data_IF_490585968599
#
_entry.id   IF_490585968599
#
_cell.length_a   1.000
_cell.length_b   1.000
_cell.length_c   1.000
_cell.angle_alpha   90.00
_cell.angle_beta   90.00
_cell.angle_gamma   90.00
#
_symmetry.space_group_name_H-M   'P 1'
#
loop_
_entity.id
_entity.type
_entity.pdbx_description
1 polymer ?
#
# COMPACT_ATOMS: atom_id res chain seq x y z
N UNK A 1 24.27 42.94 -25.80
CA UNK A 1 23.47 42.19 -27.13
C UNK A 1 24.66 41.90 -28.28
N UNK A 2 24.31 40.15 -28.40
CA UNK A 2 25.17 39.46 -29.97
C UNK A 2 23.88 39.15 -30.98
N UNK A 3 23.72 39.45 -31.83
CA UNK A 3 22.64 38.97 -32.64
C UNK A 3 21.89 37.84 -33.05
N UNK A 4 20.77 37.87 -33.16
CA UNK A 4 19.99 36.57 -33.88
C UNK A 4 20.63 36.38 -34.92
N UNK A 5 20.50 34.90 -35.16
CA UNK A 5 20.51 33.96 -36.56
C UNK A 5 18.98 34.36 -36.98
N UNK A 6 19.19 34.02 -38.15
CA UNK A 6 17.26 33.53 -38.62
C UNK A 6 17.31 32.19 -38.99
N UNK A 7 16.15 31.53 -38.70
CA UNK A 7 16.03 30.76 -38.74
C UNK A 7 15.57 29.86 -40.39
N UNK A 8 15.47 29.00 -41.13
CA UNK A 8 14.78 29.16 -42.72
C UNK A 8 13.44 28.68 -42.62
N UNK A 9 12.92 28.68 -43.59
CA UNK A 9 11.34 28.69 -43.79
C UNK A 9 10.17 26.89 -43.93
N UNK A 10 9.31 27.48 -43.12
CA UNK A 10 8.01 26.31 -43.50
C UNK A 10 8.29 25.25 -44.88
N UNK A 11 8.22 24.37 -44.72
CA UNK A 11 7.61 23.73 -45.95
C UNK A 11 5.98 23.37 -45.41
N UNK A 12 4.93 24.07 -46.09
CA UNK A 12 3.31 23.65 -45.96
C UNK A 12 2.93 22.97 -47.46
N UNK A 13 2.18 22.27 -47.10
CA UNK A 13 1.27 21.75 -48.24
C UNK A 13 1.46 20.49 -49.31
N UNK A 14 1.22 19.20 -48.75
CA UNK A 14 0.24 19.02 -50.44
C UNK A 14 -0.93 17.72 -49.57
N UNK A 15 -2.12 18.69 -49.52
CA UNK A 15 -3.69 17.52 -49.95
C UNK A 15 -3.78 17.76 -50.64
N UNK A 16 -4.17 16.24 -51.21
CA UNK A 16 -5.14 16.01 -52.01
C UNK A 16 -6.21 14.04 -52.47
N UNK A 17 -7.20 14.32 -52.14
CA UNK A 17 -8.09 13.43 -52.14
C UNK A 17 -7.92 12.40 -53.64
N UNK A 18 -8.41 11.11 -53.50
CA UNK A 18 -8.90 10.39 -54.47
C UNK A 18 -9.40 9.17 -54.27
N UNK A 19 -10.23 8.66 -54.78
CA UNK A 19 -10.65 7.19 -55.11
C UNK A 19 -11.26 6.54 -54.35
N UNK A 20 -12.42 6.10 -53.63
CA UNK A 20 -13.74 5.38 -53.73
C UNK A 20 -13.62 4.13 -55.11
N UNK A 21 -12.85 2.81 -54.09
CA UNK A 21 -13.15 1.57 -54.99
C UNK A 21 -14.20 0.74 -54.12
N UNK A 22 -15.03 0.18 -54.51
CA UNK A 22 -15.95 -0.83 -54.14
C UNK A 22 -15.86 -2.11 -54.42
N UNK A 23 -14.89 -2.83 -53.45
CA UNK A 23 -15.14 -4.59 -53.98
C UNK A 23 -15.89 -4.77 -52.95
N UNK A 24 -17.49 -5.59 -53.53
CA UNK A 24 -18.35 -6.52 -53.62
C UNK A 24 -17.53 -8.15 -53.31
N UNK A 25 -17.59 -8.48 -51.63
CA UNK A 25 -17.69 -9.74 -51.24
C UNK A 25 -18.71 -10.48 -51.03
N UNK A 26 -18.74 -11.51 -51.96
CA UNK A 26 -19.89 -12.28 -51.33
C UNK A 26 -20.09 -13.43 -50.24
N UNK A 27 -21.34 -13.40 -50.40
CA UNK A 27 -22.19 -13.86 -48.67
C UNK A 27 -22.08 -15.56 -49.33
N UNK A 28 -20.70 -16.82 -48.75
CA UNK A 28 -20.99 -17.75 -48.87
C UNK A 28 -21.40 -18.46 -48.14
N UNK A 29 -22.68 -18.80 -47.88
CA UNK A 29 -23.08 -19.55 -46.71
C UNK A 29 -22.82 -21.11 -46.93
N UNK A 30 -21.40 -20.79 -45.88
CA UNK A 30 -21.07 -22.53 -45.57
C UNK A 30 -21.97 -23.16 -44.35
N UNK A 31 -22.33 -23.74 -44.07
CA UNK A 31 -22.59 -24.56 -43.31
C UNK A 31 -21.33 -25.85 -42.82
N UNK A 32 -20.84 -25.21 -41.95
CA UNK A 32 -19.33 -25.57 -41.72
C UNK A 32 -19.96 -26.35 -40.01
N UNK A 33 -19.36 -27.69 -40.01
CA UNK A 33 -20.09 -28.24 -39.15
C UNK A 33 -19.71 -27.82 -37.41
N UNK A 34 -20.89 -27.08 -36.93
CA UNK A 34 -20.28 -26.12 -35.11
C UNK A 34 -18.91 -26.99 -34.77
N UNK A 35 -18.21 -26.16 -34.33
CA UNK A 35 -17.32 -26.09 -33.26
C UNK A 35 -17.87 -25.39 -32.54
N UNK A 36 -17.99 -25.97 -31.15
CA UNK A 36 -18.18 -26.53 -29.71
C UNK A 36 -17.86 -25.05 -29.16
N UNK A 37 -18.89 -24.27 -29.12
CA UNK A 37 -18.75 -23.17 -28.52
C UNK A 37 -17.71 -23.32 -27.23
N UNK A 38 -17.00 -23.20 -26.48
CA UNK A 38 -16.25 -23.45 -25.48
C UNK A 38 -17.30 -22.49 -24.80
N UNK A 39 -18.18 -22.86 -23.88
CA UNK A 39 -18.86 -22.11 -22.72
C UNK A 39 -17.83 -21.69 -21.91
N UNK A 40 -17.77 -20.18 -22.23
CA UNK A 40 -17.32 -19.23 -21.52
C UNK A 40 -17.06 -19.39 -19.98
N UNK A 41 -15.93 -19.53 -19.24
CA UNK A 41 -15.80 -20.14 -17.97
C UNK A 41 -16.43 -18.73 -17.25
N UNK A 42 -17.55 -18.94 -16.26
CA UNK A 42 -18.02 -17.79 -15.77
C UNK A 42 -16.75 -16.91 -15.38
N UNK A 43 -16.31 -16.02 -15.18
CA UNK A 43 -14.75 -15.34 -14.09
C UNK A 43 -14.66 -15.64 -12.67
N UNK A 44 -14.12 -16.22 -12.13
CA UNK A 44 -14.02 -16.39 -10.87
C UNK A 44 -14.11 -15.17 -10.20
N UNK A 45 -15.18 -15.50 -9.49
CA UNK A 45 -15.85 -14.20 -8.36
C UNK A 45 -14.75 -13.08 -7.54
N UNK A 46 -14.45 -12.33 -8.13
CA UNK A 46 -13.44 -11.57 -7.37
C UNK A 46 -13.63 -11.23 -5.94
N UNK A 47 -12.84 -11.13 -5.12
CA UNK A 47 -13.02 -11.25 -3.74
C UNK A 47 -11.85 -10.08 -3.03
N UNK A 48 -12.43 -9.07 -2.49
CA UNK A 48 -11.92 -8.05 -2.17
C UNK A 48 -11.05 -8.05 -0.81
N UNK A 49 -10.41 -7.53 -0.59
CA UNK A 49 -9.86 -7.50 1.01
C UNK A 49 -9.44 -6.10 1.37
N UNK A 50 -9.94 -5.85 2.93
CA UNK A 50 -10.17 -4.61 3.41
C UNK A 50 -9.64 -4.93 4.79
N UNK A 51 -8.37 -3.98 4.78
CA UNK A 51 -7.48 -3.95 5.98
C UNK A 51 -7.88 -2.50 6.69
N UNK A 52 -8.87 -2.33 7.54
CA UNK A 52 -9.04 -1.36 8.07
C UNK A 52 -8.85 -0.91 9.84
N UNK A 53 -8.45 0.44 9.99
CA UNK A 53 -8.57 0.56 11.66
C UNK A 53 -6.71 0.84 11.60
N UNK A 54 -6.34 1.33 12.77
CA UNK A 54 -5.24 1.47 13.00
C UNK A 54 -4.14 0.30 13.70
N UNK A 55 -2.94 0.08 13.17
CA UNK A 55 -2.53 -1.32 14.05
C UNK A 55 -2.44 -1.20 15.53
N UNK A 56 -2.72 -2.23 15.88
CA UNK A 56 -3.76 -2.39 17.21
C UNK A 56 -5.13 -2.76 17.31
N UNK A 57 -5.65 -2.54 16.54
CA UNK A 57 -7.16 -2.25 16.33
C UNK A 57 -7.92 -2.76 15.46
N UNK A 58 -7.23 -2.92 13.70
CA UNK A 58 -7.74 -3.17 12.64
C UNK A 58 -7.83 -4.34 12.67
N UNK A 59 -8.95 -4.55 11.66
CA UNK A 59 -9.36 -5.73 11.48
C UNK A 59 -9.66 -6.09 9.86
N UNK A 60 -9.23 -7.29 9.36
CA UNK A 60 -8.89 -7.63 8.01
C UNK A 60 -10.45 -8.44 7.54
N UNK A 61 -11.13 -8.10 6.71
CA UNK A 61 -12.33 -8.18 6.03
C UNK A 61 -11.76 -8.96 4.56
N UNK A 62 -12.19 -10.33 4.59
CA UNK A 62 -12.78 -10.59 2.95
C UNK A 62 -14.16 -10.27 2.44
N UNK A 63 -14.63 -10.27 1.36
CA UNK A 63 -15.88 -10.04 0.68
C UNK A 63 -15.86 -10.32 -0.99
N UNK A 64 -16.53 -11.16 -1.13
CA UNK A 64 -17.35 -11.22 -2.75
C UNK A 64 -18.23 -11.25 -3.23
N UNK A 65 -19.08 -11.20 -4.57
CA UNK A 65 -20.21 -10.88 -4.81
C UNK A 65 -20.91 -12.18 -4.22
N UNK A 66 -20.41 -13.17 -4.16
CA UNK A 66 -20.94 -14.75 -3.88
C UNK A 66 -19.86 -15.13 -2.43
N UNK A 67 -19.34 -14.52 -2.17
CA UNK A 67 -18.80 -14.97 -0.93
C UNK A 67 -19.20 -14.05 0.62
N UNK A 68 -19.78 -14.42 1.13
CA UNK A 68 -20.31 -13.67 2.45
C UNK A 68 -18.83 -12.54 3.24
N UNK A 69 -19.53 -11.92 3.34
CA UNK A 69 -18.20 -10.95 4.23
C UNK A 69 -17.95 -11.53 5.43
N UNK A 70 -16.68 -12.05 5.78
CA UNK A 70 -15.87 -12.37 7.33
C UNK A 70 -14.54 -11.82 7.41
N UNK A 71 -14.29 -11.57 8.42
CA UNK A 71 -13.80 -11.53 8.93
C UNK A 71 -11.90 -12.33 9.42
N UNK A 72 -11.18 -12.30 9.18
CA UNK A 72 -9.86 -12.54 9.21
C UNK A 72 -9.32 -12.54 10.30
N UNK A 73 -8.37 -13.26 11.24
CA UNK A 73 -7.33 -12.90 11.23
C UNK A 73 -6.40 -12.87 11.55
N UNK A 74 -5.79 -11.72 11.86
CA UNK A 74 -4.37 -10.97 11.43
C UNK A 74 -3.64 -11.91 11.95
N UNK A 75 -2.08 -11.69 10.96
CA UNK A 75 -1.28 -12.95 12.22
C UNK A 75 -0.39 -11.82 13.68
N UNK A 76 -0.86 -10.94 13.91
CA UNK A 76 -0.46 -10.00 14.74
C UNK A 76 -1.09 -8.76 15.06
N UNK A 77 -1.38 -8.00 16.35
CA UNK A 77 -1.75 -6.38 16.44
C UNK A 77 -1.81 -5.72 15.63
N UNK A 78 -0.15 -5.70 15.22
CA UNK A 78 0.50 -3.90 14.79
C UNK A 78 0.86 -4.47 13.33
N UNK A 79 -0.45 -5.24 12.81
CA UNK A 79 -0.41 -5.58 11.04
C UNK A 79 -0.85 -4.13 10.52
N UNK A 80 -0.27 -3.47 9.86
CA UNK A 80 0.17 -2.38 9.23
C UNK A 80 -0.41 -2.29 7.60
N UNK A 81 -0.07 -2.92 7.23
CA UNK A 81 -0.34 -3.07 5.83
C UNK A 81 -0.67 -4.77 5.56
N UNK A 82 -1.69 -4.97 4.27
CA UNK A 82 -2.02 -6.16 3.52
C UNK A 82 -1.94 -5.99 1.74
N UNK A 83 -1.44 -6.78 1.14
CA UNK A 83 -1.13 -7.17 -0.05
C UNK A 83 -1.76 -8.41 0.00
N UNK A 84 -2.51 -9.00 -1.18
CA UNK A 84 -3.25 -9.92 -1.77
C UNK A 84 -2.40 -10.68 -3.09
N UNK A 85 -2.04 -11.69 -3.36
CA UNK A 85 -1.21 -12.43 -4.12
C UNK A 85 -2.10 -13.38 -5.20
N UNK A 86 -1.68 -14.10 -6.49
CA UNK A 86 -2.15 -14.53 -7.37
C UNK A 86 -2.64 -15.78 -7.18
N UNK A 87 -2.38 -16.34 -6.00
CA UNK A 87 -2.57 -17.84 -5.27
C UNK A 87 -3.76 -17.76 -4.27
N UNK A 88 -4.08 -16.64 -4.62
CA UNK A 88 -5.51 -16.31 -3.34
C UNK A 88 -4.26 -16.41 -1.86
N UNK A 89 -2.94 -16.16 -1.21
CA UNK A 89 -2.51 -16.18 -0.25
C UNK A 89 -2.18 -14.27 0.14
N UNK A 90 -1.96 -14.17 1.00
CA UNK A 90 -1.33 -12.76 1.22
C UNK A 90 -0.38 -12.28 2.01
N UNK A 91 -0.09 -10.85 1.90
CA UNK A 91 1.27 -10.97 2.30
C UNK A 91 0.85 -9.83 3.72
N UNK A 92 1.18 -9.71 4.89
CA UNK A 92 1.01 -8.77 5.90
C UNK A 92 2.37 -7.87 6.18
N UNK A 93 2.86 -7.21 6.39
CA UNK A 93 3.54 -5.82 7.14
C UNK A 93 3.12 -5.50 8.18
N UNK A 94 4.36 -5.74 9.05
CA UNK A 94 4.02 -5.21 10.58
C UNK A 94 4.72 -3.95 10.62
N UNK A 95 4.20 -3.51 11.47
CA UNK A 95 4.83 -1.89 12.11
C UNK A 95 6.52 -2.23 12.22
N UNK A 96 6.84 -2.98 12.58
CA UNK A 96 8.49 -3.55 13.36
C UNK A 96 9.17 -3.79 12.08
N UNK A 97 8.57 -3.83 10.40
CA UNK A 97 8.97 -4.55 9.64
C UNK A 97 9.22 -5.94 8.86
N UNK A 98 8.54 -6.56 9.76
CA UNK A 98 8.17 -8.12 9.85
C UNK A 98 7.52 -8.61 9.01
N UNK A 99 7.63 -9.40 7.45
CA UNK A 99 6.33 -9.85 6.71
C UNK A 99 6.13 -10.86 7.18
N UNK A 100 4.80 -11.25 6.73
CA UNK A 100 3.77 -12.70 6.87
C UNK A 100 3.27 -12.76 5.42
N UNK A 101 3.68 -14.00 5.55
CA UNK A 101 2.78 -14.68 4.05
C UNK A 101 1.67 -15.52 4.86
N UNK A 102 0.18 -15.69 4.46
CA UNK A 102 -0.70 -16.12 4.92
C UNK A 102 -0.53 -17.96 3.64
N UNK A 103 -1.37 -18.77 4.21
CA UNK A 103 -1.61 -20.12 3.16
C UNK A 103 -3.00 -19.60 2.20
N UNK A 104 -3.32 -19.89 1.58
CA UNK A 104 -4.44 -19.01 0.36
C UNK A 104 -5.55 -19.22 0.98
N UNK A 105 -6.30 -18.15 1.33
CA UNK A 105 -7.40 -18.00 1.44
C UNK A 105 -8.50 -18.36 0.76
N UNK A 106 -9.36 -19.47 1.29
CA UNK A 106 -10.06 -20.39 1.11
C UNK A 106 -11.26 -19.79 1.82
N UNK A 107 -12.23 -20.45 1.52
CA UNK A 107 -14.10 -19.80 2.31
C UNK A 107 -14.31 -20.27 3.34
N UNK A 108 -13.39 -21.32 4.04
CA UNK A 108 -13.59 -21.96 5.02
C UNK A 108 -12.89 -21.95 6.38
N UNK A 109 -11.31 -22.16 5.97
CA UNK A 109 -10.30 -21.92 6.71
C UNK A 109 -10.31 -20.41 7.07
N UNK A 110 -9.65 -20.29 8.79
CA UNK A 110 -8.82 -19.47 9.12
C UNK A 110 -7.33 -19.19 8.67
N UNK A 111 -6.98 -18.21 8.35
CA UNK A 111 -5.33 -18.24 7.29
C UNK A 111 -4.18 -18.74 8.60
N UNK A 112 -3.51 -19.72 8.02
CA UNK A 112 -2.25 -19.64 8.73
C UNK A 112 -1.23 -18.94 8.13
N UNK A 113 -0.57 -17.69 9.43
CA UNK A 113 0.18 -16.99 9.09
C UNK A 113 1.79 -17.63 9.01
N UNK A 114 2.83 -17.14 8.03
CA UNK A 114 4.35 -17.65 8.77
C UNK A 114 4.83 -16.33 8.32
N UNK A 115 6.02 -16.60 9.10
CA UNK A 115 7.39 -15.80 8.87
C UNK A 115 7.75 -15.30 7.20
N UNK A 116 8.09 -14.50 6.85
CA UNK A 116 8.53 -14.48 5.03
C UNK A 116 10.09 -14.66 5.20
N UNK A 117 10.60 -16.24 4.87
CA UNK A 117 11.87 -16.56 5.16
C UNK A 117 12.84 -15.69 4.00
N UNK A 118 13.57 -14.85 4.84
CA UNK A 118 15.14 -14.11 4.16
C UNK A 118 16.15 -14.92 4.47
N UNK A 119 17.05 -14.71 3.01
CA UNK A 119 18.23 -14.99 3.45
C UNK A 119 19.20 -15.41 4.61
N UNK A 120 19.14 -13.52 5.06
CA UNK A 120 19.83 -12.79 5.76
C UNK A 120 19.18 -11.66 6.95
N UNK A 121 18.41 -11.79 7.69
CA UNK A 121 17.70 -11.00 7.90
C UNK A 121 18.40 -9.97 8.70
N UNK A 122 19.57 -10.12 8.82
CA UNK A 122 20.48 -9.08 9.66
C UNK A 122 21.18 -8.05 8.30
N UNK A 123 21.04 -8.44 7.19
CA UNK A 123 21.16 -7.46 5.98
C UNK A 123 20.23 -6.92 5.46
N UNK A 124 18.60 -7.29 5.62
CA UNK A 124 17.44 -6.13 5.19
C UNK A 124 17.74 -5.11 6.10
N UNK A 125 17.76 -3.80 5.36
CA UNK A 125 17.43 -2.87 6.09
C UNK A 125 15.84 -2.32 6.89
N UNK A 126 16.02 -2.11 8.13
CA UNK A 126 14.62 -2.41 8.80
C UNK A 126 14.52 -0.87 9.46
N UNK A 127 12.72 -0.53 9.24
CA UNK A 127 11.98 -1.31 8.52
C UNK A 127 11.36 -1.84 7.37
N UNK A 128 11.16 -2.65 7.09
CA UNK A 128 10.37 -3.01 5.48
C UNK A 128 8.77 -2.62 5.93
N UNK A 129 8.36 -1.85 4.62
CA UNK A 129 7.27 -0.71 4.48
C UNK A 129 6.34 -1.39 3.52
N UNK A 130 5.00 -1.81 3.58
CA UNK A 130 4.42 -1.57 2.39
C UNK A 130 4.85 -2.87 1.56
N UNK A 131 4.70 -4.30 1.86
CA UNK A 131 5.12 -5.33 0.81
C UNK A 131 3.78 -5.90 -0.46
N UNK A 132 4.09 -5.81 -1.42
CA UNK A 132 3.22 -6.07 -2.08
C UNK A 132 3.78 -7.04 -3.70
N UNK A 133 2.40 -7.93 -3.49
CA UNK A 133 2.83 -9.01 -4.51
C UNK A 133 2.92 -8.37 -5.66
N UNK A 134 3.95 -9.17 -6.45
CA UNK A 134 4.06 -9.28 -7.96
C UNK A 134 3.11 -9.89 -8.66
N UNK A 135 2.32 -9.66 -10.00
CA UNK A 135 1.59 -9.73 -10.80
C UNK A 135 0.99 -11.41 -11.04
N UNK A 136 2.52 -12.31 -10.97
CA UNK A 136 2.71 -13.84 -10.98
C UNK A 136 2.85 -14.64 -9.81
N UNK A 137 2.55 -13.80 -8.43
CA UNK A 137 2.52 -13.73 -6.92
C UNK A 137 3.84 -14.60 -6.59
N UNK A 138 5.13 -14.64 -7.39
CA UNK A 138 6.24 -15.31 -7.38
C UNK A 138 7.36 -14.42 -6.55
N UNK A 139 7.01 -13.11 -6.43
CA UNK A 139 7.99 -12.11 -5.46
C UNK A 139 7.12 -10.96 -4.73
N UNK A 140 7.59 -10.48 -3.85
CA UNK A 140 6.89 -9.34 -3.34
C UNK A 140 8.31 -7.76 -3.36
N UNK A 141 7.44 -6.90 -3.53
CA UNK A 141 8.47 -5.88 -3.21
C UNK A 141 7.77 -5.09 -2.11
N UNK A 142 9.02 -4.72 -1.85
CA UNK A 142 8.52 -3.63 -0.52
C UNK A 142 9.54 -2.35 -0.30
N UNK A 143 9.07 -1.31 0.30
CA UNK A 143 9.78 -0.08 1.08
C UNK A 143 10.96 -0.66 1.75
N UNK A 144 12.34 -0.03 1.96
CA UNK A 144 12.96 -0.41 3.14
C UNK A 144 13.57 1.74 2.62
N UNK A 145 13.02 2.26 4.34
CA UNK A 145 13.48 3.12 4.57
C UNK A 145 14.72 3.71 5.53
N UNK A 146 15.94 4.08 5.19
CA UNK A 146 17.24 4.39 6.36
C UNK A 146 16.60 5.49 6.98
N UNK A 147 16.25 5.81 8.04
CA UNK A 147 15.93 7.23 8.67
C UNK A 147 17.16 8.15 8.72
N UNK A 148 18.60 7.62 8.56
CA UNK A 148 19.73 8.17 8.55
C UNK A 148 19.86 9.60 7.95
N UNK A 149 20.71 10.50 7.83
CA UNK A 149 20.82 11.92 7.20
C UNK A 149 20.98 11.42 5.85
N UNK A 150 21.13 10.59 4.95
CA UNK A 150 21.31 10.12 3.93
C UNK A 150 20.07 9.62 3.16
N UNK A 151 19.05 9.41 4.08
CA UNK A 151 17.79 8.78 3.92
C UNK A 151 17.87 8.20 2.53
N UNK A 152 17.80 7.31 2.19
CA UNK A 152 17.98 6.16 1.13
C UNK A 152 16.68 5.51 1.06
N UNK A 153 15.47 5.59 -0.35
CA UNK A 153 14.80 5.06 -0.12
C UNK A 153 15.06 3.60 -1.24
N UNK A 154 15.16 2.19 -0.69
CA UNK A 154 15.71 1.21 -1.09
C UNK A 154 14.09 0.50 -1.56
N UNK A 155 14.26 0.04 -2.69
CA UNK A 155 13.21 -1.70 -2.91
C UNK A 155 14.23 -2.24 -2.52
N UNK A 156 13.14 -3.51 -2.00
CA UNK A 156 13.54 -4.75 -1.33
C UNK A 156 12.32 -6.05 -2.56
N UNK A 157 12.96 -6.63 -3.15
CA UNK A 157 12.29 -7.61 -4.00
C UNK A 157 12.92 -8.68 -2.81
N UNK A 158 11.97 -9.52 -2.37
CA UNK A 158 12.19 -10.84 -1.75
C UNK A 158 11.09 -12.15 -3.10
N UNK A 159 11.83 -12.93 -2.64
CA UNK A 159 11.14 -14.17 -3.61
C UNK A 159 11.10 -15.07 -2.41
N UNK A 160 10.38 -15.29 -1.80
CA UNK A 160 9.85 -16.30 -0.41
C UNK A 160 10.14 -17.69 -0.66
N UNK A 161 10.00 -18.23 -2.00
CA UNK A 161 10.19 -19.40 -2.73
C UNK A 161 11.61 -19.87 -2.01
N UNK A 162 12.01 -19.05 -3.44
CA UNK A 162 13.71 -19.20 -3.24
C UNK A 162 14.37 -18.67 -2.07
N UNK A 163 13.90 -18.14 -0.94
CA UNK A 163 14.55 -17.54 0.06
C UNK A 163 15.49 -16.75 -0.27
N UNK A 164 15.23 -15.46 -1.23
CA UNK A 164 16.10 -14.88 -1.43
C UNK A 164 15.75 -13.00 -1.62
N UNK A 165 16.64 -12.34 -1.30
CA UNK A 165 16.34 -10.87 -1.74
C UNK A 165 17.10 -9.94 -2.43
N UNK A 166 16.63 -8.90 -2.88
CA UNK A 166 17.28 -8.37 -3.42
C UNK A 166 17.22 -6.64 -2.93
N UNK A 167 18.38 -5.67 -3.02
CA UNK A 167 18.35 -4.72 -2.68
C UNK A 167 18.79 -3.74 -4.02
N UNK A 168 17.50 -2.56 -4.08
CA UNK A 168 17.19 -1.75 -5.26
C UNK A 168 17.44 -0.33 -4.79
N UNK A 169 18.75 0.14 -5.05
CA UNK A 169 18.75 1.26 -4.18
C UNK A 169 17.65 2.79 -5.42
N UNK A 170 16.87 3.75 -5.10
CA UNK A 170 16.20 4.58 -5.54
C UNK A 170 16.88 5.94 -5.56
N UNK A 171 17.13 6.63 -6.59
CA UNK A 171 17.48 7.68 -6.44
C UNK A 171 16.79 8.87 -5.62
N UNK A 172 16.70 9.43 -4.60
CA UNK A 172 15.52 10.56 -4.50
C UNK A 172 14.98 10.48 -3.16
N UNK A 173 14.29 11.35 -2.22
CA UNK A 173 13.61 11.16 -1.39
C UNK A 173 12.47 10.46 -1.56
N UNK A 174 12.13 9.92 -0.74
CA UNK A 174 10.74 9.01 -0.69
C UNK A 174 9.77 9.36 -0.63
N UNK A 175 8.35 9.05 -1.12
CA UNK A 175 7.32 9.26 -0.23
C UNK A 175 6.85 7.84 0.08
N UNK A 176 6.32 8.08 1.43
CA UNK A 176 6.22 6.84 1.98
C UNK A 176 4.87 6.55 1.04
N UNK A 177 4.90 4.91 0.24
CA UNK A 177 3.57 4.48 0.01
C UNK A 177 3.89 3.45 -0.87
N UNK A 178 3.15 2.85 -1.08
CA UNK A 178 3.57 0.76 -1.52
C UNK A 178 4.09 0.77 -2.83
N UNK A 179 4.83 0.18 -2.92
CA UNK A 179 5.02 -0.20 -4.48
C UNK A 179 4.24 -0.36 -5.08
N UNK A 180 4.10 -0.44 -6.28
CA UNK A 180 2.96 -0.49 -7.23
C UNK A 180 3.92 -1.20 -8.42
N UNK A 181 3.19 -2.54 -8.32
CA UNK A 181 3.68 -3.46 -9.42
C UNK A 181 3.03 -3.39 -11.01
N UNK A 182 3.54 -2.82 -12.25
CA UNK A 182 2.89 -2.51 -13.24
C UNK A 182 3.13 -4.06 -14.25
N UNK A 183 3.76 -5.20 -14.18
CA UNK A 183 3.92 -5.93 -14.65
C UNK A 183 4.65 -6.85 -13.46
N UNK A 184 4.90 -8.35 -14.39
CA UNK A 184 5.78 -8.91 -13.13
C UNK A 184 7.02 -8.43 -13.27
N UNK A 185 7.96 -7.53 -14.06
CA UNK A 185 9.45 -7.23 -13.68
C UNK A 185 9.60 -5.90 -14.06
N UNK A 186 8.21 -5.20 -13.46
CA UNK A 186 8.01 -3.60 -13.14
C UNK A 186 7.37 -3.08 -12.55
N UNK A 187 8.20 -2.15 -11.52
CA UNK A 187 7.78 -1.40 -10.44
C UNK A 187 7.46 -0.01 -10.53
N UNK A 188 6.76 0.81 -10.31
CA UNK A 188 6.44 1.95 -10.39
C UNK A 188 6.59 2.29 -8.57
N UNK A 189 7.50 3.38 -8.47
CA UNK A 189 8.01 3.99 -7.38
C UNK A 189 7.52 5.38 -6.88
N UNK A 190 7.30 5.86 -5.73
CA UNK A 190 6.81 6.86 -5.60
C UNK A 190 8.00 7.79 -5.33
N UNK A 191 8.54 8.69 -5.60
CA UNK A 191 9.11 9.98 -5.22
C UNK A 191 8.82 11.43 -4.94
N UNK A 192 9.44 12.40 -4.06
CA UNK A 192 9.21 13.58 -3.72
C UNK A 192 9.36 14.95 -5.16
N UNK A 193 10.19 13.76 -6.18
CA UNK A 193 10.73 14.62 -7.82
C UNK A 193 10.01 13.98 -8.84
N UNK A 194 9.09 13.17 -8.60
CA UNK A 194 8.10 12.12 -9.57
C UNK A 194 8.28 10.65 -9.36
N UNK A 195 7.21 9.91 -9.94
CA UNK A 195 7.17 8.39 -10.29
C UNK A 195 8.77 7.85 -10.72
N UNK A 196 9.14 6.55 -10.47
CA UNK A 196 10.27 6.41 -11.03
C UNK A 196 10.00 4.77 -11.03
N UNK A 197 9.84 4.05 -12.54
CA UNK A 197 9.94 2.94 -12.99
C UNK A 197 11.48 2.33 -12.35
N UNK A 198 11.32 0.99 -11.65
CA UNK A 198 12.67 -0.14 -11.33
C UNK A 198 11.87 -1.17 -11.88
N UNK A 199 13.25 -1.85 -13.04
CA UNK A 199 13.17 -3.05 -13.20
C UNK A 199 13.23 -3.97 -12.06
N UNK A 200 12.75 -4.89 -11.60
CA UNK A 200 12.95 -5.56 -10.71
C UNK A 200 14.42 -6.71 -11.01
N UNK A 201 14.03 -7.40 -12.12
CA UNK A 201 15.20 -8.26 -12.55
C UNK A 201 16.39 -7.68 -12.61
N UNK A 202 16.63 -6.06 -12.89
CA UNK A 202 18.30 -5.38 -13.00
C UNK A 202 18.42 -4.46 -11.96
N UNK A 203 17.57 -3.62 -11.63
CA UNK A 203 17.59 -2.60 -10.93
C UNK A 203 17.80 -1.18 -12.19
N UNK A 204 17.72 -1.50 -13.22
CA UNK A 204 17.83 0.09 -13.73
C UNK A 204 16.30 0.29 -13.27
N UNK A 205 16.36 1.95 -13.62
CA UNK A 205 15.84 2.88 -13.42
C UNK A 205 15.51 3.35 -14.63
N UNK A 206 14.12 4.10 -14.91
CA UNK A 206 13.24 4.90 -16.17
C UNK A 206 12.80 6.15 -15.12
N UNK A 207 12.50 6.95 -15.61
CA UNK A 207 11.41 8.12 -15.08
C UNK A 207 9.97 7.59 -15.67
N UNK A 208 9.38 7.71 -14.62
CA UNK A 208 8.06 7.24 -14.85
C UNK A 208 7.17 8.40 -15.55
N UNK A 209 5.52 8.50 -15.96
CA UNK A 209 4.89 9.23 -16.11
C UNK A 209 4.63 10.23 -15.39
N UNK A 210 4.62 11.61 -16.11
CA UNK A 210 4.70 12.80 -15.32
C UNK A 210 3.26 12.81 -14.53
N UNK A 211 3.32 12.57 -13.17
CA UNK A 211 1.57 12.65 -12.20
C UNK A 211 2.54 13.80 -11.31
N UNK A 212 1.34 14.70 -10.31
CA UNK A 212 1.44 15.37 -9.19
C UNK A 212 1.46 14.86 -8.65
N UNK A 213 2.60 14.69 -8.04
CA UNK A 213 2.84 13.82 -6.34
C UNK A 213 2.26 14.80 -5.49
N UNK A 214 1.36 13.99 -4.52
CA UNK A 214 0.96 14.74 -3.21
C UNK A 214 0.46 13.18 -1.85
N UNK A 215 0.18 13.90 -1.03
CA UNK A 215 -0.31 13.10 -0.07
C UNK A 215 -1.55 12.30 -1.03
N UNK A 216 -1.80 11.10 -0.48
CA UNK A 216 -3.17 10.51 -1.05
C UNK A 216 -2.96 9.99 -2.90
N UNK A 217 -1.87 10.64 -3.06
CA UNK A 217 -1.91 9.71 -4.36
C UNK A 217 -1.56 8.27 -3.96
N UNK A 218 -2.13 7.92 -4.74
CA UNK A 218 -2.70 5.56 -4.79
C UNK A 218 -2.60 5.69 -6.43
N UNK A 219 -1.93 3.99 -6.66
CA UNK A 219 -1.73 3.52 -7.75
C UNK A 219 -2.09 2.64 -7.53
N UNK A 220 -2.99 2.01 -8.72
CA UNK A 220 -3.94 0.47 -8.90
C UNK A 220 -3.56 -0.08 -10.24
N UNK A 221 -2.86 -0.73 -10.32
CA UNK A 221 -3.00 -1.13 -12.16
C UNK A 221 -3.64 -2.86 -12.49
N UNK A 222 -4.29 -2.86 -12.77
CA UNK A 222 -5.25 -4.24 -12.98
C UNK A 222 -4.17 -5.37 -13.83
N UNK A 223 -3.77 -6.08 -12.95
CA UNK A 223 -3.10 -7.46 -13.10
C UNK A 223 -3.17 -7.47 -14.82
N UNK A 224 -4.13 -7.50 -15.99
CA UNK A 224 -3.96 -7.83 -17.22
C UNK A 224 -3.19 -6.72 -18.07
N UNK A 225 -2.78 -5.98 -17.40
CA UNK A 225 -1.99 -4.26 -17.81
C UNK A 225 -2.66 -3.73 -18.48
N UNK A 226 -4.14 -3.98 -18.76
CA UNK A 226 -5.19 -2.61 -19.57
C UNK A 226 -5.50 -1.44 -19.12
N UNK A 227 -5.69 -1.36 -17.91
CA UNK A 227 -5.94 -0.15 -17.07
C UNK A 227 -5.02 0.23 -16.12
N UNK A 228 -5.02 1.39 -14.99
CA UNK A 228 -4.51 1.93 -14.28
C UNK A 228 -5.51 2.94 -13.55
N UNK A 229 -5.83 2.68 -12.20
CA UNK A 229 -6.72 3.98 -11.58
C UNK A 229 -5.83 4.65 -10.64
N UNK A 230 -5.92 6.05 -10.59
CA UNK A 230 -4.33 6.99 -10.58
C UNK A 230 -5.56 7.69 -9.16
N UNK A 231 -5.47 7.85 -7.85
CA UNK A 231 -5.81 8.99 -7.32
C UNK A 231 -5.62 10.56 -7.64
N UNK A 232 -6.22 11.69 -7.94
CA UNK A 232 -5.75 12.92 -8.31
C UNK A 232 -5.26 13.24 -6.35
N UNK A 233 -4.27 13.62 -5.85
CA UNK A 233 -3.82 14.21 -4.56
C UNK A 233 -4.63 15.84 -4.30
N UNK A 234 -5.16 16.48 -5.41
CA UNK A 234 -6.31 17.35 -4.76
C UNK A 234 -7.50 16.93 -5.74
N UNK A 235 -9.16 17.21 -4.88
CA UNK A 235 -10.08 16.83 -5.50
C UNK A 235 -10.66 15.71 -5.72
N UNK A 236 -9.91 14.83 -5.13
CA UNK A 236 -11.21 13.25 -4.72
C UNK A 236 -11.46 12.86 -5.46
N UNK A 237 -10.73 12.64 -6.58
CA UNK A 237 -11.23 12.12 -8.30
C UNK A 237 -9.97 10.53 -8.57
N UNK A 238 -11.12 9.67 -9.12
CA UNK A 238 -10.00 8.82 -9.08
C UNK A 238 -10.22 8.68 -10.86
N UNK A 239 -9.35 8.59 -11.50
CA UNK A 239 -8.73 8.89 -12.75
C UNK A 239 -8.62 7.08 -13.14
N UNK A 240 -9.16 6.82 -14.40
CA UNK A 240 -8.84 5.25 -15.16
C UNK A 240 -8.40 5.78 -16.13
N UNK A 241 -7.11 5.26 -16.32
CA UNK A 241 -6.53 5.24 -17.57
C UNK A 241 -5.64 4.19 -18.72
N UNK A 242 -5.47 3.97 -19.84
CA UNK A 242 -5.26 3.09 -20.31
C UNK A 242 -3.25 3.28 -19.72
N UNK A 243 -3.31 1.77 -19.46
CA UNK A 243 -1.64 2.02 -18.71
C UNK A 243 -0.87 1.90 -19.92
N UNK A 244 -0.80 1.01 -21.27
CA UNK A 244 0.43 0.89 -21.92
C UNK A 244 0.35 2.81 -22.35
N UNK A 245 -0.48 3.63 -22.96
CA UNK A 245 -0.88 4.79 -23.25
C UNK A 245 0.01 6.00 -22.13
N UNK A 246 -0.76 5.43 -20.53
CA UNK A 246 -0.05 6.47 -19.91
C UNK A 246 1.53 6.25 -19.24
N UNK A 247 1.87 4.83 -19.46
CA UNK A 247 2.97 4.18 -19.33
C UNK A 247 4.11 5.55 -20.27
N UNK A 248 3.90 5.53 -21.74
CA UNK A 248 4.33 5.80 -23.30
C UNK A 248 4.42 7.57 -22.84
N UNK A 249 3.74 8.44 -21.67
CA UNK A 249 3.49 9.83 -21.56
C UNK A 249 2.01 10.18 -22.69
N UNK A 250 0.99 9.68 -23.11
CA UNK A 250 0.06 10.11 -23.17
C UNK A 250 -0.90 10.84 -22.19
N UNK A 251 -1.31 11.83 -23.05
CA UNK A 251 -2.08 13.08 -22.38
C UNK A 251 -3.48 12.48 -22.72
N UNK A 252 -3.84 11.86 -23.14
CA UNK A 252 -5.30 11.68 -23.48
C UNK A 252 -6.43 11.60 -22.28
N UNK A 253 -7.50 11.90 -22.58
CA UNK A 253 -8.38 11.84 -21.88
C UNK A 253 -8.26 10.68 -20.88
N UNK A 254 -8.87 10.54 -19.69
CA UNK A 254 -8.93 9.15 -18.61
C UNK A 254 -10.42 8.24 -19.39
N UNK A 255 -9.79 7.36 -19.46
CA UNK A 255 -11.31 6.03 -19.97
C UNK A 255 -12.47 6.42 -18.98
N UNK A 256 -12.21 6.62 -17.56
CA UNK A 256 -13.59 7.32 -17.04
C UNK A 256 -12.79 8.02 -15.88
N UNK A 257 -13.85 8.95 -15.26
CA UNK A 257 -13.33 9.95 -14.15
C UNK A 257 -14.60 9.25 -13.10
N UNK A 258 -14.37 8.68 -11.89
CA UNK A 258 -15.26 8.80 -10.82
C UNK A 258 -14.39 9.72 -9.62
N UNK A 259 -15.91 10.81 -9.99
CA UNK A 259 -15.64 11.70 -8.59
C UNK A 259 -16.22 11.48 -7.17
N UNK A 260 -15.81 11.49 -6.24
CA UNK A 260 -15.89 10.97 -4.71
C UNK A 260 -16.69 11.78 -3.43
N UNK A 261 -16.60 11.42 -2.77
CA UNK A 261 -17.27 11.68 -1.35
C UNK A 261 -16.29 12.40 -0.43
N UNK A 262 -15.28 12.74 -0.67
CA UNK A 262 -13.77 13.36 -0.28
C UNK A 262 -12.53 12.97 -0.76
N UNK A 263 -11.61 13.05 0.28
CA UNK A 263 -10.23 12.18 -0.16
C UNK A 263 -10.21 11.06 -0.65
N UNK A 264 -9.21 10.64 -1.74
CA UNK A 264 -9.10 8.89 -1.61
C UNK A 264 -8.23 8.28 -0.56
N UNK A 265 -8.31 7.47 0.03
CA UNK A 265 -7.12 7.15 0.55
C UNK A 265 -6.88 5.77 0.23
N UNK A 266 -7.49 5.27 -0.54
CA UNK A 266 -6.95 4.01 -1.81
C UNK A 266 -7.56 3.62 -2.49
N UNK A 267 -6.82 2.83 -3.32
CA UNK A 267 -8.20 2.57 -4.26
C UNK A 267 -6.93 0.95 -4.92
N UNK A 268 -8.30 0.11 -5.42
CA UNK A 268 -7.29 -1.11 -6.08
C UNK A 268 -8.42 -1.70 -7.17
N UNK A 269 -7.77 -1.82 -8.30
CA UNK A 269 -8.22 -2.06 -9.47
C UNK A 269 -8.52 -4.05 -8.86
N UNK A 270 -9.20 -4.75 -9.61
CA UNK A 270 -9.32 -6.21 -10.21
C UNK A 270 -8.63 -6.60 -11.22
N UNK A 271 -8.14 -8.34 -11.00
CA UNK A 271 -7.21 -8.65 -12.30
C UNK A 271 -7.99 -8.58 -13.81
N UNK A 272 -9.04 -7.86 -14.06
CA UNK A 272 -9.18 -7.69 -14.85
C UNK A 272 -9.71 -6.34 -15.78
N UNK A 273 -9.86 -5.45 -14.42
CA UNK A 273 -9.69 -3.81 -14.95
C UNK A 273 -11.24 -3.96 -14.75
N UNK A 274 -12.08 -4.56 -14.57
CA UNK A 274 -13.46 -4.61 -14.60
C UNK A 274 -14.12 -4.37 -13.34
N UNK A 275 -13.91 -3.95 -12.53
CA UNK A 275 -13.95 -3.84 -10.70
C UNK A 275 -12.69 -3.06 -10.41
N UNK A 276 -13.45 -1.81 -10.02
CA UNK A 276 -12.55 -1.07 -8.84
C UNK A 276 -12.98 -0.53 -7.50
N UNK A 277 -12.38 -0.84 -6.39
CA UNK A 277 -12.65 -0.45 -5.16
C UNK A 277 -11.88 0.68 -4.84
N UNK A 278 -12.83 1.89 -4.26
CA UNK A 278 -11.86 3.06 -3.58
C UNK A 278 -12.28 3.11 -2.47
N UNK A 279 -11.72 3.12 -1.44
CA UNK A 279 -11.78 4.31 0.20
C UNK A 279 -12.26 5.38 -0.17
N UNK A 280 -13.05 5.75 0.58
CA UNK A 280 -12.95 7.47 0.32
C UNK A 280 -12.63 7.96 1.99
N UNK A 281 -12.28 8.57 2.52
CA UNK A 281 -11.53 9.03 3.88
C UNK A 281 -12.55 10.27 3.60
N UNK A 282 -13.06 10.66 5.00
CA UNK A 282 -14.32 11.78 5.21
C UNK A 282 -13.52 12.85 6.47
N UNK A 283 -13.33 14.00 6.20
CA UNK A 283 -12.61 14.78 7.24
C UNK A 283 -13.46 14.49 8.79
N UNK A 284 -13.96 14.02 8.69
CA UNK A 284 -15.12 13.31 10.17
C UNK A 284 -16.08 12.30 9.68
N UNK A 285 -15.35 11.42 10.58
CA UNK A 285 -16.39 9.73 10.63
C UNK A 285 -15.57 8.92 9.66
N UNK A 286 -16.71 7.87 9.70
CA UNK A 286 -15.67 6.35 9.26
C UNK A 286 -15.65 6.98 7.83
N UNK A 287 -14.62 6.59 7.36
CA UNK A 287 -14.27 6.15 5.91
C UNK A 287 -15.06 5.23 5.41
N UNK A 288 -15.72 5.43 3.79
CA UNK A 288 -16.52 4.80 3.19
C UNK A 288 -15.13 4.05 2.06
N UNK A 289 -15.68 2.76 1.65
CA UNK A 289 -15.47 1.71 0.81
C UNK A 289 -16.34 1.49 -0.56
N UNK A 290 -16.15 2.01 -1.57
CA UNK A 290 -17.55 2.05 -2.84
C UNK A 290 -16.19 0.89 -3.70
N UNK A 291 -17.11 -0.26 -4.26
CA UNK A 291 -16.93 -0.78 -5.19
C UNK A 291 -17.61 -0.62 -6.74
N UNK A 292 -16.94 -0.28 -7.62
CA UNK A 292 -17.69 -0.04 -8.73
C UNK A 292 -17.24 -0.85 -9.87
N UNK A 293 -18.36 -1.51 -11.18
CA UNK A 293 -18.41 -2.14 -11.87
C UNK A 293 -18.33 -1.38 -13.56
N UNK A 294 -17.70 -1.93 -13.89
CA UNK A 294 -17.49 -1.68 -15.73
C UNK A 294 -18.29 -2.21 -16.32
N UNK A 295 -19.79 -1.99 -16.62
CA UNK A 295 -20.33 -2.31 -17.54
C UNK A 295 -20.52 -1.37 -18.54
N UNK A 296 -21.87 -0.75 -18.81
CA UNK A 296 -22.44 0.26 -19.50
C UNK A 296 -21.57 1.91 -18.80
N UNK A 297 -20.61 1.79 -18.41
CA UNK A 297 -19.93 2.50 -17.80
C UNK A 297 -19.25 2.33 -16.80
N UNK A 298 -18.75 2.76 -15.55
CA UNK A 298 -18.41 2.75 -14.43
C UNK A 298 -19.58 2.83 -13.45
N UNK A 299 -20.57 2.24 -12.34
CA UNK A 299 -21.73 2.38 -11.69
C UNK A 299 -20.79 1.55 -10.15
N UNK A 300 -21.52 2.11 -9.11
CA UNK A 300 -21.24 2.00 -7.70
C UNK A 300 -22.07 0.90 -8.08
N UNK A 301 -21.82 -0.69 -7.56
CA UNK A 301 -22.15 -1.85 -7.03
C UNK A 301 -22.27 -2.34 -6.04
N UNK A 302 -21.30 -1.73 -5.09
CA UNK A 302 -21.58 -2.07 -3.43
C UNK A 302 -21.03 -1.17 -2.66
N UNK A 303 -21.32 -0.58 -1.28
CA UNK A 303 -20.96 0.25 -0.38
C UNK A 303 -20.64 -0.48 1.27
N UNK A 304 -19.73 0.14 1.38
CA UNK A 304 -19.54 -0.21 3.22
C UNK A 304 -18.77 0.66 3.53
N UNK A 305 -19.30 1.16 5.47
CA UNK A 305 -19.00 2.21 5.88
C UNK A 305 -17.80 1.03 6.98
N UNK A 306 -16.73 1.93 6.72
CA UNK A 306 -15.24 1.35 7.75
C UNK A 306 -15.90 1.59 8.83
N UNK A 307 -15.04 0.51 9.46
CA UNK A 307 -15.34 0.43 11.21
C UNK A 307 -14.50 1.70 11.98
N UNK A 308 -14.81 1.96 12.83
CA UNK A 308 -14.31 3.15 14.07
C UNK A 308 -14.28 4.68 13.07
N UNK A 309 -13.41 5.68 13.59
CA UNK A 309 -12.88 7.28 13.12
C UNK A 309 -11.89 6.46 11.79
N UNK A 310 -11.92 5.28 11.51
CA UNK A 310 -10.78 5.21 10.94
C UNK A 310 -10.02 5.32 9.32
N UNK A 311 -9.24 6.53 9.50
CA UNK A 311 -8.77 7.22 8.19
C UNK A 311 -7.73 6.12 7.30
N UNK A 312 -7.40 5.02 8.15
CA UNK A 312 -6.32 4.19 7.10
C UNK A 312 -7.52 2.83 6.77
N UNK A 313 -7.07 2.77 5.48
CA UNK A 313 -7.47 1.40 5.05
C UNK A 313 -6.35 0.96 3.84
N UNK A 314 -6.14 -0.18 3.95
CA UNK A 314 -5.56 -0.82 2.86
C UNK A 314 -6.44 -1.95 2.02
N UNK A 315 -6.55 -1.76 0.82
CA UNK A 315 -7.23 -2.67 -0.32
C UNK A 315 -6.40 -3.51 -1.43
N UNK A 316 -6.97 -4.23 -1.34
CA UNK A 316 -6.43 -5.55 -2.46
C UNK A 316 -7.39 -6.17 -3.38
N UNK A 317 -7.38 -7.24 -4.13
CA UNK A 317 -8.50 -7.90 -4.39
C UNK A 317 -7.27 -9.39 -4.77
N UNK A 318 -8.30 -10.82 -4.16
CA UNK A 318 -7.87 -11.91 -4.04
C UNK A 318 -7.81 -11.87 -5.85
N UNK A 319 -6.38 -13.11 -5.82
CA UNK A 319 -6.46 -12.91 -7.76
C UNK A 319 -6.63 -14.76 -7.17
N UNK A 320 -7.92 -15.23 -7.97
CA UNK A 320 -7.52 -16.99 -7.91
C UNK A 320 -6.53 -17.49 -9.04
N UNK A 321 -6.17 -18.23 -8.18
CA UNK A 321 -4.80 -18.85 -8.75
C UNK A 321 -6.02 -19.23 -10.08
N UNK A 322 -4.76 -18.85 -10.95
CA UNK A 322 -5.25 -19.43 -12.48
C UNK A 322 -5.56 -21.02 -12.42
N UNK A 323 -7.17 -21.82 -12.28
CA UNK A 323 -7.26 -22.99 -12.33
C UNK A 323 -6.63 -23.74 -13.32
N UNK A 324 -5.15 -24.28 -12.82
CA UNK A 324 -4.84 -24.99 -13.74
C UNK A 324 -5.59 -26.11 -14.15
N UNK A 325 -5.38 -26.33 -15.39
CA UNK A 325 -6.01 -27.44 -16.68
C UNK A 325 -5.18 -28.44 -16.16
N UNK A 326 -5.28 -29.42 -15.02
CA UNK A 326 -4.74 -30.26 -14.21
C UNK A 326 -3.42 -30.42 -14.94
N UNK A 327 -2.03 -29.90 -14.50
CA UNK A 327 -0.80 -30.54 -14.11
C UNK A 327 -0.95 -31.52 -12.62
N UNK A 328 -1.64 -32.59 -13.58
CA UNK A 328 -1.88 -33.85 -12.66
C UNK A 328 -0.18 -34.13 -12.26
N UNK A 329 -0.15 -33.56 -10.29
CA UNK A 329 0.89 -33.78 -9.36
C UNK A 329 0.75 -35.27 -9.49
N UNK A 330 1.85 -35.50 -10.07
CA UNK A 330 2.28 -36.83 -9.90
C UNK A 330 2.46 -37.48 -8.88
N UNK A 331 1.35 -38.26 -8.28
CA UNK A 331 1.88 -38.43 -6.88
C UNK A 331 2.46 -39.40 -6.43
N UNK A 332 3.17 -38.48 -5.52
CA UNK A 332 4.81 -38.97 -4.71
C UNK A 332 3.20 -40.14 -3.80
N UNK A 333 3.35 -41.68 -5.19
CA UNK A 333 2.78 -42.42 -3.85
C UNK A 333 4.47 -43.78 -3.59
N UNK A 334 4.46 -43.99 -2.25
CA UNK A 334 5.58 -44.70 -1.47
C UNK A 334 5.61 -46.25 -2.51
N UNK A 335 6.95 -46.23 -3.30
CA UNK A 335 7.06 -47.84 -3.34
C UNK A 335 7.92 -48.16 -2.11
N UNK A 336 7.01 -48.95 -1.13
CA UNK A 336 8.01 -50.00 -0.26
C UNK A 336 8.40 -51.04 -1.31
N UNK A 337 9.52 -51.05 -1.35
CA UNK A 337 9.68 -52.67 -1.96
C UNK A 337 11.66 -52.41 -2.30
N UNK A 338 12.63 -52.47 -1.66
CA UNK A 338 12.63 -54.14 -0.40
C UNK A 338 14.20 -54.88 -1.95
N UNK A 339 14.95 -55.05 -0.47
CA UNK A 339 16.02 -56.43 -0.28
C UNK A 339 17.09 -55.92 -1.20
N UNK A 340 18.04 -56.04 -0.45
CA UNK A 340 19.64 -56.69 -1.06
C UNK A 340 21.04 -55.21 -1.12
N UNK A 341 21.87 -56.07 -1.04
CA UNK A 341 23.50 -55.78 -0.84
C UNK A 341 24.00 -55.10 0.06
N UNK A 342 24.46 -56.08 1.10
CA UNK A 342 25.47 -56.58 1.88
C UNK A 342 26.71 -55.75 2.22
N UNK A 343 27.82 -56.49 3.24
CA UNK A 343 28.35 -55.57 4.01
C UNK A 343 29.75 -55.16 3.19
N UNK A 344 30.07 -54.22 4.14
CA UNK A 344 31.41 -53.40 3.61
C UNK A 344 31.81 -52.91 4.57
N UNK A 345 32.33 -53.63 5.77
CA UNK A 345 33.77 -53.55 6.68
C UNK A 345 34.59 -52.14 6.21
N UNK A 346 34.49 -50.61 7.19
CA UNK A 346 35.73 -50.48 6.82
C UNK A 346 35.53 -49.36 8.35
N UNK A 347 35.87 -49.67 9.27
CA UNK A 347 36.98 -49.32 10.77
C UNK A 347 37.48 -47.62 10.13
N UNK A 348 36.80 -46.72 11.13
CA UNK A 348 37.85 -45.63 11.80
C UNK A 348 37.06 -45.54 13.31
N UNK A 349 37.61 -45.65 14.60
CA UNK A 349 37.67 -45.37 15.91
C UNK A 349 38.38 -43.82 15.77
N UNK A 350 37.30 -42.75 16.35
CA UNK A 350 37.77 -41.88 16.26
C UNK A 350 37.54 -41.61 18.11
N UNK A 351 38.70 -41.65 18.98
CA UNK A 351 38.37 -41.44 20.57
C UNK A 351 38.64 -40.53 20.92
N UNK A 352 37.50 -39.46 21.31
CA UNK A 352 38.29 -38.37 21.91
C UNK A 352 38.42 -38.72 23.42
N UNK A 353 39.47 -38.40 23.98
CA UNK A 353 40.14 -38.67 25.26
C UNK A 353 39.61 -37.32 26.03
N UNK A 354 38.51 -37.44 26.99
CA UNK A 354 38.86 -36.69 28.20
C UNK A 354 39.95 -35.86 28.83
N UNK A 355 40.21 -34.86 29.01
CA UNK A 355 41.34 -33.87 29.89
C UNK A 355 40.33 -33.24 30.45
N UNK A 356 39.95 -33.02 31.60
CA UNK A 356 39.82 -32.60 32.98
C UNK A 356 41.32 -31.55 33.10
N UNK A 357 40.67 -30.51 33.83
CA UNK A 357 41.36 -29.43 34.95
C UNK A 357 41.99 -28.30 33.45
N UNK A 358 41.67 -27.08 33.70
CA UNK A 358 41.64 -26.05 35.01
C UNK A 358 40.36 -25.03 35.49
N UNK A 359 40.36 -25.68 36.14
CA UNK A 359 39.56 -24.68 37.76
C UNK A 359 40.06 -23.00 37.71
N UNK A 360 39.20 -22.44 37.26
CA UNK A 360 39.37 -21.15 37.32
C UNK A 360 37.98 -20.10 37.73
N UNK A 361 38.38 -20.12 38.98
CA UNK A 361 37.34 -18.61 39.49
C UNK A 361 36.26 -17.99 39.28
N UNK A 362 35.04 -18.46 40.09
CA UNK A 362 33.91 -17.58 40.24
C UNK A 362 34.25 -16.40 40.30
N UNK A 363 33.75 -15.23 39.45
CA UNK A 363 33.74 -13.90 38.81
C UNK A 363 32.05 -13.66 39.12
N UNK A 364 31.35 -12.95 40.75
CA UNK A 364 30.95 -12.54 40.38
C UNK A 364 30.55 -10.62 39.84
N UNK A 365 30.57 -10.61 38.83
CA UNK A 365 30.66 -9.58 37.97
C UNK A 365 28.89 -9.23 38.28
N UNK A 366 28.66 -8.65 38.99
CA UNK A 366 27.26 -7.71 39.04
C UNK A 366 26.92 -6.99 38.02
N UNK A 367 26.21 -7.38 37.14
CA UNK A 367 26.17 -6.42 35.65
C UNK A 367 25.26 -5.24 36.08
N UNK A 368 26.13 -3.71 35.36
CA UNK A 368 24.93 -2.86 35.45
C UNK A 368 23.65 -3.34 35.18
N UNK A 369 22.32 -2.40 36.16
CA UNK A 369 21.12 -2.92 35.74
C UNK A 369 20.94 -1.87 34.59
N UNK A 370 20.77 -2.60 33.34
CA UNK A 370 19.88 -2.21 32.13
C UNK A 370 18.78 -1.78 32.75
N UNK A 371 18.32 -0.25 33.04
CA UNK A 371 17.18 0.55 32.87
C UNK A 371 16.64 0.53 30.76
N UNK A 372 15.73 -0.37 30.87
CA UNK A 372 15.02 -0.58 30.05
C UNK A 372 14.16 0.61 30.00
N UNK A 373 14.85 1.83 29.30
CA UNK A 373 13.40 3.24 29.29
C UNK A 373 12.58 2.74 27.74
N UNK A 374 11.63 2.52 28.45
CA UNK A 374 10.88 2.36 27.29
C UNK A 374 10.51 4.35 26.78
N UNK A 375 11.27 4.57 25.56
CA UNK A 375 11.09 6.00 25.05
C UNK A 375 9.40 5.79 23.91
N UNK A 376 9.00 6.33 24.73
CA UNK A 376 7.72 6.73 24.38
C UNK A 376 7.94 7.56 22.98
N UNK A 377 8.56 7.09 21.56
CA UNK A 377 8.40 8.44 20.68
C UNK A 377 7.43 8.79 20.48
N UNK A 378 7.04 10.58 20.74
CA UNK A 378 5.72 10.51 19.41
C UNK A 378 5.25 10.56 18.44
N UNK A 379 5.02 10.23 18.08
CA UNK A 379 4.45 9.89 16.42
C UNK A 379 4.65 11.32 16.04
N UNK A 380 5.28 11.66 14.94
CA UNK A 380 4.83 12.72 14.74
C UNK A 380 3.49 13.02 13.51
N UNK A 381 2.49 13.22 13.96
CA UNK A 381 1.14 14.17 13.38
C UNK A 381 1.95 15.22 13.01
N UNK A 382 2.01 14.64 11.59
CA UNK A 382 2.52 16.24 10.45
C UNK A 382 1.35 17.17 10.56
N UNK A 383 1.10 18.24 11.72
CA UNK A 383 0.85 19.39 11.58
C UNK A 383 1.17 20.52 10.29
N UNK A 384 0.38 20.94 9.25
CA UNK A 384 0.60 21.43 8.06
C UNK A 384 0.06 22.81 8.63
N UNK A 385 0.89 23.12 9.82
CA UNK A 385 1.18 25.11 10.44
C UNK A 385 2.70 24.95 10.46
N UNK A 386 3.01 25.69 8.83
CA UNK A 386 4.66 26.14 9.20
C UNK A 386 4.27 27.64 9.82
N UNK A 387 4.53 27.54 11.28
CA UNK A 387 5.02 29.05 11.71
C UNK A 387 6.46 29.41 11.53
N UNK A 388 6.60 30.23 10.60
CA UNK A 388 8.28 30.42 10.44
C UNK A 388 8.20 31.58 11.24
N UNK A 389 9.44 31.48 12.11
CA UNK A 389 9.91 32.05 12.81
C UNK A 389 11.28 32.73 12.07
N UNK A 390 10.51 34.26 12.08
CA UNK A 390 11.15 35.34 11.50
C UNK A 390 12.31 35.65 12.30
N UNK A 391 13.65 35.31 12.77
CA UNK A 391 14.36 36.19 13.83
C UNK A 391 15.21 37.13 13.25
N UNK A 392 14.92 38.08 13.55
CA UNK A 392 15.80 39.29 12.84
C UNK A 392 17.36 39.24 13.88
N UNK A 393 18.40 39.50 12.91
CA UNK A 393 19.83 39.01 13.34
C UNK A 393 20.05 40.49 14.21
N UNK A 394 19.96 40.81 15.15
CA UNK A 394 20.23 41.76 15.92
C UNK A 394 22.49 42.23 15.31
N UNK A 395 22.38 43.12 14.87
CA UNK A 395 23.44 43.38 14.15
C UNK A 395 23.63 44.89 14.55
N UNK A 396 24.56 44.92 15.36
CA UNK A 396 24.96 46.56 15.62
C UNK A 396 25.01 47.21 14.22
N UNK A 397 24.76 48.45 14.06
CA UNK A 397 25.54 49.49 12.66
C UNK A 397 24.79 50.36 13.03
N UNK A 398 25.82 51.39 13.08
CA UNK A 398 25.45 53.01 12.84
C UNK A 398 24.56 53.48 12.05
N UNK A 399 23.32 54.23 12.43
CA UNK A 399 22.51 54.97 11.65
C UNK A 399 22.56 56.02 10.33
N UNK A 400 22.18 55.00 9.34
CA UNK A 400 22.25 55.92 7.96
C UNK A 400 20.88 56.17 7.65
N UNK A 401 20.93 57.89 7.71
CA UNK A 401 20.12 58.87 7.51
C UNK A 401 19.40 58.06 6.18
N UNK A 402 17.65 58.22 6.36
CA UNK A 402 17.12 57.31 5.24
C UNK A 402 15.80 58.60 6.12
N UNK A 403 15.44 58.88 4.73
CA UNK A 403 14.36 59.30 4.89
C UNK A 403 12.76 58.29 4.50
N UNK A 404 11.81 58.80 5.78
CA UNK A 404 10.95 57.68 6.09
C UNK A 404 9.75 57.44 4.78
N UNK A 405 9.32 56.28 4.17
CA UNK A 405 8.60 56.26 3.27
C UNK A 405 7.17 55.62 3.93
N UNK A 406 5.80 56.43 3.56
CA UNK A 406 4.87 56.41 4.49
C UNK A 406 4.06 55.52 3.70
N UNK A 407 3.97 54.35 4.91
CA UNK A 407 3.38 52.85 4.25
C UNK A 407 1.80 53.47 4.77
N UNK A 408 0.89 53.69 4.20
CA UNK A 408 -0.66 53.64 4.35
C UNK A 408 -0.80 51.94 5.32
N UNK A 409 -1.66 52.45 6.64
CA UNK A 409 -1.40 51.60 8.03
C UNK A 409 -2.95 51.23 7.40
N UNK A 410 -2.64 50.12 7.95
CA UNK A 410 -3.77 48.64 7.98
C UNK A 410 -3.46 48.37 9.52
N UNK A 411 -5.39 48.89 10.26
CA UNK A 411 -5.11 47.99 11.53
C UNK A 411 -5.86 46.92 11.04
N UNK A 412 -4.88 46.38 11.86
CA UNK A 412 -5.10 44.84 12.16
C UNK A 412 -5.47 45.21 13.82
N UNK A 413 -6.76 44.99 14.02
CA UNK A 413 -7.35 44.69 15.50
C UNK A 413 -6.40 43.35 16.39
N UNK A 414 -5.39 43.74 17.02
CA UNK A 414 -5.00 42.42 17.88
C UNK A 414 -6.33 42.73 19.21
N UNK A 415 -6.76 41.48 19.39
CA UNK A 415 -7.65 41.00 20.72
C UNK A 415 -7.17 41.77 21.72
N UNK A 416 -8.25 42.05 22.39
CA UNK A 416 -8.22 42.51 23.92
C UNK A 416 -7.76 41.45 25.09
N UNK A 417 -6.92 40.89 25.35
CA UNK A 417 -6.65 40.05 26.35
C UNK A 417 -6.77 40.64 28.07
N UNK A 418 -8.42 41.05 28.34
CA UNK A 418 -9.16 40.80 29.58
C UNK A 418 -8.59 39.89 30.41
N UNK A 419 -7.23 40.72 31.70
CA UNK A 419 -7.43 40.66 32.77
C UNK A 419 -7.60 39.25 33.51
N UNK A 420 -6.36 38.36 33.94
CA UNK A 420 -6.30 37.12 34.62
C UNK A 420 -6.04 37.07 36.14
N UNK A 421 -7.24 38.58 36.23
CA UNK A 421 -6.49 39.15 38.15
C UNK A 421 -7.34 38.81 39.23
N UNK A 422 -8.77 37.66 39.24
CA UNK A 422 -9.31 37.23 40.38
C UNK A 422 -9.54 35.81 40.09
N UNK A 423 -9.50 34.41 40.68
CA UNK A 423 -10.13 33.42 40.63
C UNK A 423 -8.81 32.50 41.95
N UNK A 424 -8.75 32.86 43.18
CA UNK A 424 -8.36 32.17 43.63
C UNK A 424 -8.99 32.77 45.37
N UNK A 425 -9.92 31.82 45.81
CA UNK A 425 -10.04 31.66 47.53
C UNK A 425 -11.49 30.82 47.33
N UNK A 426 -10.44 29.85 48.18
CA UNK A 426 -11.26 28.89 48.58
C UNK A 426 -11.45 28.73 49.78
N UNK A 427 -13.35 28.53 50.23
CA UNK A 427 -13.11 28.01 51.49
C UNK A 427 -14.37 27.11 51.71
N UNK A 428 -14.31 25.62 52.12
CA UNK A 428 -14.55 24.88 53.20
C UNK A 428 -16.65 24.73 53.90
N UNK A 429 -16.93 23.47 54.07
CA UNK A 429 -17.13 22.67 54.63
C UNK A 429 -18.90 22.45 54.63
N UNK A 430 -19.45 21.44 55.27
CA UNK A 430 -20.72 20.96 56.15
C UNK A 430 -21.65 20.14 54.84
N UNK A 431 -21.89 18.79 55.21
CA UNK A 431 -23.37 18.18 54.32
C UNK A 431 -24.32 18.63 55.05
N UNK A 432 -25.50 17.65 55.34
CA UNK A 432 -25.83 16.26 55.41
C UNK A 432 -27.20 16.13 53.98
N UNK A 433 -27.30 15.02 53.92
CA UNK A 433 -28.59 14.06 53.83
C UNK A 433 -29.60 14.25 53.00
N UNK A 434 -30.42 13.44 52.52
CA UNK A 434 -31.90 13.21 52.52
C UNK A 434 -32.43 13.24 50.96
N UNK A 435 -33.24 11.19 51.26
CA UNK A 435 -33.97 10.65 50.32
C UNK A 435 -34.85 10.59 49.96
N UNK A 436 -35.13 9.83 48.71
CA UNK A 436 -36.85 9.62 48.26
C UNK A 436 -37.16 10.52 47.11
N UNK A 437 -37.30 9.69 45.78
CA UNK A 437 -37.92 8.43 45.65
C UNK A 437 -39.13 8.82 44.08
N UNK A 438 -39.41 7.42 44.00
CA UNK A 438 -40.79 7.87 42.82
C UNK A 438 -39.85 7.36 41.25
N UNK A 439 -39.92 6.58 40.40
CA UNK A 439 -41.29 4.94 39.89
C UNK A 439 -41.36 6.18 38.47
N UNK A 440 -41.36 4.65 37.74
CA UNK A 440 -42.64 4.45 36.45
C UNK A 440 -41.69 3.57 35.57
N UNK A 441 -41.80 2.26 35.46
CA UNK A 441 -42.51 1.36 35.40
C UNK A 441 -42.37 0.87 33.69
N UNK A 442 -42.14 -0.74 33.64
CA UNK A 442 -42.38 -1.76 32.77
C UNK A 442 -43.30 -1.68 31.90
N UNK A 443 -43.15 -2.61 30.67
CA UNK A 443 -44.52 -2.99 29.92
C UNK A 443 -43.55 -4.47 29.69
N UNK A 444 -44.44 -5.28 29.87
CA UNK A 444 -44.39 -6.85 29.72
C UNK A 444 -45.52 -7.31 28.47
N UNK A 445 -44.73 -8.16 27.72
CA UNK A 445 -45.64 -8.97 26.64
C UNK A 445 -46.39 -10.22 27.09
N UNK A 446 -48.07 -10.66 26.59
CA UNK A 446 -47.75 -11.69 26.05
C UNK A 446 -49.34 -11.85 25.81
N UNK A 447 -50.16 -11.67 25.06
CA UNK A 447 -51.24 -13.23 24.42
C UNK A 447 -51.02 -12.86 22.89
#
# INVERSE_FOLDING_TARGET
MPALRPLPPCIRRCVRPIALAGMLAVAGAGCGPGQPTTAATAPASAVLVVLAGEPGSASLVVRGERVPSRTLSLPAPETAWISAGASGQLVATLEGGELRISDPITSAAEPAWAPVATPDPGQLPDPLLFASWSPDGRRLAAIATDFGVESRLTVVIVDPVAGTSRLLPVPRRPVIAPPTWLDAQRILIQTTAGLVIVEAGTGTLAAGPPVEIGPGLSLSPAANGSLIAISAPEGGAVELRDLRGWLAGDRAEPVARIEGLGEVGAVALDATGERLAVVWQQLEGPGTLIVYHRADGWREADRLTLPGESSRAAIDWLRAAPVGTGLRGTGRSGGLGGLGGEDGDLRLLGQHGTHDLLQGQEMDARGPALEVMAGAVPLTGVETDVVGVVVAPEGEREPIDRDPVQLAGVTICLLDLADQGAVHRAATSVAPWGAAGAAVRSMHLDR
#
